data_IF_734547316771
#
_entry.id   IF_734547316771
#
_cell.length_a   1.000
_cell.length_b   1.000
_cell.length_c   1.000
_cell.angle_alpha   90.00
_cell.angle_beta   90.00
_cell.angle_gamma   90.00
#
_symmetry.space_group_name_H-M   'P 1'
#
loop_
_entity.id
_entity.type
_entity.pdbx_description
1 polymer ?
#
# COMPACT_ATOMS: atom_id res chain seq x y z
N UNK A 1 -3.55 14.70 5.92
CA UNK A 1 -3.72 13.45 6.57
C UNK A 1 -5.71 12.72 6.37
N UNK A 2 -6.00 11.98 5.33
CA UNK A 2 -7.37 11.38 5.42
C UNK A 2 -7.53 10.61 6.90
N UNK A 3 -8.74 10.64 7.57
CA UNK A 3 -9.28 9.59 8.56
C UNK A 3 -9.08 7.84 7.76
N UNK A 4 -8.12 6.98 8.92
CA UNK A 4 -8.66 5.83 8.24
C UNK A 4 -9.82 5.49 9.08
N UNK A 5 -10.93 5.12 8.43
CA UNK A 5 -12.31 4.30 8.93
C UNK A 5 -11.81 2.99 8.83
N UNK A 6 -12.02 2.31 9.62
CA UNK A 6 -11.66 0.45 10.07
C UNK A 6 -12.64 -0.33 8.90
N UNK A 7 -12.34 -1.60 8.55
CA UNK A 7 -11.49 -1.88 8.22
C UNK A 7 -10.42 -1.66 6.57
N UNK A 8 -9.40 -1.52 6.34
CA UNK A 8 -9.37 -1.15 4.86
C UNK A 8 -8.76 -3.09 4.19
N UNK A 9 -9.80 -3.06 3.08
CA UNK A 9 -9.95 -3.86 2.74
C UNK A 9 -8.28 -5.02 2.52
N UNK A 10 -8.57 -5.98 2.04
CA UNK A 10 -7.05 -6.63 1.92
C UNK A 10 -6.64 -6.63 0.19
N UNK A 11 -5.53 -6.02 0.43
CA UNK A 11 -4.85 -5.47 -0.59
C UNK A 11 -3.83 -5.96 -1.12
N UNK A 12 -3.28 -7.17 -0.51
CA UNK A 12 -2.19 -8.01 -0.68
C UNK A 12 -2.32 -8.43 -2.48
N UNK A 13 -1.12 -8.02 -3.16
CA UNK A 13 -0.97 -8.28 -4.95
C UNK A 13 -1.46 -7.40 -5.34
N UNK A 14 -2.18 -5.91 -4.59
CA UNK A 14 -2.42 -4.83 -5.44
C UNK A 14 -1.23 -3.89 -5.91
N UNK A 15 -1.66 -3.14 -6.90
CA UNK A 15 -0.66 -2.52 -7.41
C UNK A 15 -0.58 -1.24 -6.72
N UNK A 16 -0.18 -0.21 -6.20
CA UNK A 16 0.19 0.87 -5.70
C UNK A 16 1.31 1.84 -5.95
N UNK A 17 1.43 3.22 -6.13
CA UNK A 17 1.91 4.72 -6.20
C UNK A 17 1.76 5.28 -4.81
N UNK A 18 2.99 5.50 -4.71
CA UNK A 18 3.26 6.45 -3.63
C UNK A 18 3.15 7.85 -3.71
N UNK A 19 2.19 8.47 -3.33
CA UNK A 19 1.95 9.55 -3.10
C UNK A 19 2.86 10.96 -3.63
N UNK A 20 4.12 10.76 -2.83
CA UNK A 20 5.11 11.91 -2.68
C UNK A 20 6.70 11.50 -3.56
N UNK A 21 6.70 10.20 -3.89
CA UNK A 21 7.92 9.75 -4.57
C UNK A 21 7.67 9.30 -5.83
N UNK A 22 6.12 9.39 -6.17
CA UNK A 22 5.39 8.63 -7.54
C UNK A 22 6.39 7.26 -7.96
N UNK A 23 7.13 6.69 -6.17
CA UNK A 23 7.66 5.08 -6.84
C UNK A 23 6.42 4.06 -6.75
N UNK A 24 6.63 3.01 -7.77
CA UNK A 24 5.48 1.83 -7.59
C UNK A 24 5.62 0.69 -7.37
N UNK A 25 4.67 0.01 -7.04
CA UNK A 25 5.50 -1.49 -6.23
C UNK A 25 3.54 -1.99 -6.15
N UNK A 26 3.89 -2.74 -4.91
CA UNK A 26 2.98 -3.78 -5.05
C UNK A 26 2.57 -3.87 -3.00
N UNK A 27 1.43 -3.98 -2.37
CA UNK A 27 1.19 -4.67 -1.27
C UNK A 27 1.52 -6.13 -1.40
N UNK A 28 2.65 -6.40 -0.27
CA UNK A 28 3.08 -7.78 0.09
C UNK A 28 2.20 -8.34 1.54
N UNK A 29 2.12 -7.32 2.41
CA UNK A 29 1.72 -7.71 3.78
C UNK A 29 0.89 -6.83 3.90
N UNK A 30 -0.15 -6.97 4.46
CA UNK A 30 -1.16 -6.74 5.42
C UNK A 30 -1.72 -6.65 6.62
N UNK A 31 -1.34 -6.10 7.90
CA UNK A 31 -1.83 -6.51 9.07
C UNK A 31 -3.07 -6.93 9.49
N UNK A 32 -3.97 -7.55 9.76
CA UNK A 32 -5.65 -7.81 10.09
C UNK A 32 -6.47 -7.26 10.76
N UNK A 33 -5.96 -6.39 11.73
CA UNK A 33 -6.50 -5.86 12.76
C UNK A 33 -6.47 -3.88 13.31
N UNK A 34 -5.37 -3.59 12.81
CA UNK A 34 -5.12 -2.02 13.07
C UNK A 34 -4.26 -1.62 12.27
N UNK A 35 -3.97 -1.85 10.94
CA UNK A 35 -2.89 -1.91 10.06
C UNK A 35 -2.94 -0.36 10.10
N UNK A 36 -2.40 0.98 10.64
CA UNK A 36 -0.94 2.08 10.11
C UNK A 36 -0.35 1.98 9.11
N UNK A 37 0.20 0.93 8.59
CA UNK A 37 0.68 0.48 8.08
C UNK A 37 0.87 -0.63 7.45
N UNK A 38 0.48 -0.75 5.89
CA UNK A 38 0.76 -1.98 4.70
C UNK A 38 2.59 -2.10 4.77
N UNK A 39 3.30 -3.24 4.26
CA UNK A 39 4.31 -3.55 3.59
C UNK A 39 4.26 -2.93 2.01
N UNK A 40 4.86 -2.35 1.42
CA UNK A 40 5.07 -2.34 -0.02
C UNK A 40 6.24 -2.66 -0.45
N UNK A 41 6.15 -3.68 -1.84
CA UNK A 41 7.68 -4.06 -2.56
C UNK A 41 7.55 -3.05 -3.26
N UNK A 42 8.49 -1.85 -3.57
CA UNK A 42 8.45 -1.15 -4.35
C UNK A 42 9.30 -1.63 -5.70
N UNK A 43 9.44 -0.90 -7.32
CA UNK A 43 10.16 -1.82 -8.21
C UNK A 43 11.15 -1.10 -7.88
N UNK A 44 12.41 -2.18 -8.09
CA UNK A 44 13.76 -2.10 -7.71
C UNK A 44 13.78 -1.90 -6.23
N UNK A 45 13.34 -2.36 -5.29
CA UNK A 45 13.54 -2.48 -4.03
C UNK A 45 13.84 -4.06 -3.92
N UNK A 46 15.17 -4.08 -2.82
CA UNK A 46 15.26 -5.74 -2.38
C UNK A 46 14.46 -5.81 -1.42
N UNK A 47 13.85 -4.53 -0.77
CA UNK A 47 13.00 -5.09 0.23
C UNK A 47 11.44 -4.39 0.49
N UNK A 48 10.71 -4.67 0.89
CA UNK A 48 9.44 -4.49 1.23
C UNK A 48 9.51 -3.09 2.70
N UNK A 49 8.82 -1.98 2.22
CA UNK A 49 8.81 -1.37 3.01
C UNK A 49 7.46 -0.40 3.58
N UNK A 50 7.62 -0.15 5.13
CA UNK A 50 6.08 0.14 5.47
C UNK A 50 5.76 1.86 4.34
N UNK A 51 4.46 1.15 4.53
CA UNK A 51 3.73 2.33 3.89
C UNK A 51 2.39 2.99 4.96
N UNK A 52 2.36 4.07 5.05
CA UNK A 52 0.84 4.66 5.48
C UNK A 52 -0.21 4.09 4.57
N UNK A 53 -1.54 3.67 4.50
CA UNK A 53 -2.35 3.32 3.70
C UNK A 53 -2.92 4.32 2.69
N UNK A 54 -3.03 5.52 3.39
CA UNK A 54 -3.19 7.54 3.25
C UNK A 54 -2.54 7.76 2.69
N UNK A 55 -1.10 7.41 2.41
CA UNK A 55 -0.22 7.74 1.11
C UNK A 55 -0.06 6.88 0.14
N UNK A 56 -0.61 5.87 -0.13
CA UNK A 56 -0.67 4.93 -1.33
C UNK A 56 -2.30 5.27 -2.16
N UNK A 57 -2.15 5.47 -3.46
CA UNK A 57 -3.00 5.57 -4.89
C UNK A 57 -2.84 4.02 -4.95
N UNK A 58 -4.18 3.52 -5.18
CA UNK A 58 -4.24 1.71 -5.42
C UNK A 58 -4.57 2.14 -6.90
N UNK A 59 -3.47 1.58 -7.76
CA UNK A 59 -3.91 1.46 -9.04
C UNK A 59 -4.93 0.31 -9.51
N UNK A 60 -6.08 1.28 -10.43
CA UNK A 60 -7.04 0.00 -10.41
C UNK A 60 -6.35 -1.35 -11.68
N UNK A 61 -6.53 -2.58 -11.50
CA UNK A 61 -5.98 -3.09 -12.51
C UNK A 61 -7.23 -3.22 -13.38
N UNK A 62 -6.89 -2.92 -14.61
CA UNK A 62 -7.88 -2.65 -15.67
C UNK A 62 -8.28 -4.12 -16.27
N UNK A 63 -9.45 -4.49 -15.77
CA UNK A 63 -9.97 -5.58 -15.87
C UNK A 63 -10.04 -6.57 -17.29
#
# INVERSE_FOLDING_TARGET
MRELSQPYPRQIGRRVVHDETQKQGFVVVQPGSDATHVYVLFDGADEAVPCHPGSLEYADVAA
#
